data_IF_976086257239
#
_entry.id   IF_976086257239
#
_cell.length_a   1.000
_cell.length_b   1.000
_cell.length_c   1.000
_cell.angle_alpha   90.00
_cell.angle_beta   90.00
_cell.angle_gamma   90.00
#
_symmetry.space_group_name_H-M   'P 1'
#
loop_
_entity.id
_entity.type
_entity.pdbx_description
1 polymer ?
#
# COMPACT_ATOMS: atom_id res chain seq x y z
N UNK A 1 -64.24 -4.58 -5.75
CA UNK A 1 -63.18 -5.00 -5.16
C UNK A 1 -61.80 -5.44 -5.90
N UNK A 2 -62.33 -5.62 -6.77
CA UNK A 2 -60.61 -5.93 -7.74
C UNK A 2 -59.68 -5.37 -8.20
N UNK A 3 -60.26 -3.95 -8.49
CA UNK A 3 -59.62 -2.89 -9.01
C UNK A 3 -58.80 -2.04 -8.17
N UNK A 4 -59.28 -1.82 -6.61
CA UNK A 4 -58.70 -1.69 -5.17
C UNK A 4 -57.71 -2.46 -4.69
N UNK A 5 -57.17 -3.58 -5.01
CA UNK A 5 -56.56 -4.98 -4.47
C UNK A 5 -55.08 -4.53 -6.13
N UNK A 6 -55.90 -4.41 -6.99
CA UNK A 6 -54.23 -4.09 -8.18
C UNK A 6 -54.06 -2.51 -7.89
N UNK A 7 -54.56 -1.85 -7.07
CA UNK A 7 -53.90 -0.68 -7.28
C UNK A 7 -52.94 -0.58 -5.75
N UNK A 8 -53.64 -0.81 -5.20
CA UNK A 8 -52.33 -0.93 -3.45
C UNK A 8 -51.06 -1.91 -4.02
N UNK A 9 -51.39 -3.17 -5.11
CA UNK A 9 -50.27 -3.86 -5.63
C UNK A 9 -49.75 -3.15 -6.24
N UNK A 10 -50.11 -1.76 -7.49
CA UNK A 10 -48.76 -1.07 -7.85
C UNK A 10 -48.51 -0.21 -7.22
N UNK A 11 -48.79 0.97 -6.45
CA UNK A 11 -48.59 1.22 -5.31
C UNK A 11 -47.47 0.59 -4.54
N UNK A 12 -47.94 -0.69 -3.96
CA UNK A 12 -46.64 -0.97 -3.15
C UNK A 12 -45.31 -1.03 -4.05
N UNK A 13 -45.18 -1.74 -4.87
CA UNK A 13 -43.90 -2.20 -5.77
C UNK A 13 -43.48 -0.10 -6.25
N UNK A 14 -44.22 0.68 -6.31
CA UNK A 14 -43.43 1.70 -6.97
C UNK A 14 -42.82 2.47 -5.81
N UNK A 15 -43.64 2.26 -4.84
CA UNK A 15 -43.07 2.56 -3.39
C UNK A 15 -41.52 1.61 -3.08
N UNK A 16 -42.08 0.54 -3.39
CA UNK A 16 -40.62 -0.17 -2.90
C UNK A 16 -39.46 -0.16 -3.53
N UNK A 17 -39.20 0.18 -4.86
CA UNK A 17 -38.12 1.29 -5.68
C UNK A 17 -37.17 2.19 -5.02
N UNK A 18 -38.08 2.67 -3.96
CA UNK A 18 -37.38 4.01 -3.49
C UNK A 18 -36.75 3.49 -2.38
N UNK A 19 -36.74 2.12 -1.66
CA UNK A 19 -36.02 1.61 -0.46
C UNK A 19 -34.52 0.87 -0.85
N UNK A 20 -34.08 1.61 -2.23
CA UNK A 20 -32.35 1.32 -2.17
C UNK A 20 -32.28 2.43 -0.40
N UNK A 21 -31.67 1.19 0.59
CA UNK A 21 -30.65 1.91 1.62
C UNK A 21 -29.60 2.08 1.04
N UNK A 22 -29.24 3.40 1.26
CA UNK A 22 -27.91 3.84 1.13
C UNK A 22 -26.75 3.11 1.23
N UNK A 23 -26.61 1.92 1.06
CA UNK A 23 -25.18 1.18 2.07
C UNK A 23 -23.95 1.87 1.00
N UNK A 24 -23.07 1.86 2.76
CA UNK A 24 -21.59 2.39 2.75
C UNK A 24 -20.56 0.84 1.66
N UNK A 25 -20.30 1.33 0.41
CA UNK A 25 -19.89 -0.25 0.03
C UNK A 25 -18.72 0.09 0.63
N UNK A 26 -18.27 -1.36 0.67
CA UNK A 26 -17.05 -2.05 1.48
C UNK A 26 -15.60 -2.35 0.52
N UNK A 27 -14.53 -2.21 0.67
CA UNK A 27 -13.52 -2.31 -0.67
C UNK A 27 -12.67 -2.96 0.48
N UNK A 28 -12.78 -4.41 0.06
CA UNK A 28 -11.46 -5.71 0.40
C UNK A 28 -10.75 -5.30 -0.06
N UNK A 29 -9.16 -5.07 0.04
CA UNK A 29 -7.93 -4.92 -0.50
C UNK A 29 -7.03 -5.68 -0.23
N UNK A 30 -6.29 -6.55 -1.10
CA UNK A 30 -5.04 -7.52 -0.60
C UNK A 30 -3.94 -6.85 -0.82
N UNK A 31 -3.39 -5.75 0.09
CA UNK A 31 -1.95 -5.69 -0.10
C UNK A 31 -0.61 -7.09 -0.74
N UNK A 32 -0.02 -6.96 -1.15
CA UNK A 32 1.10 -8.12 -1.81
C UNK A 32 2.49 -7.83 -1.39
N UNK A 33 2.37 -5.99 -1.14
CA UNK A 33 3.82 -5.65 -0.82
C UNK A 33 3.69 -4.39 0.03
N UNK A 34 4.71 -4.26 0.96
CA UNK A 34 4.47 -3.23 1.60
C UNK A 34 6.02 -2.55 1.89
N UNK A 35 6.75 -1.77 1.72
CA UNK A 35 7.80 -1.07 2.42
C UNK A 35 7.67 -0.06 3.34
N UNK A 36 8.07 0.12 4.23
CA UNK A 36 8.26 0.94 5.15
C UNK A 36 9.41 1.64 5.80
N UNK A 37 10.19 3.03 5.61
CA UNK A 37 10.88 3.43 5.45
C UNK A 37 11.52 4.41 6.83
N UNK A 38 12.46 4.64 7.71
CA UNK A 38 12.89 5.44 8.86
C UNK A 38 13.95 6.01 8.40
N UNK A 39 13.60 7.46 8.83
CA UNK A 39 15.13 8.25 9.14
C UNK A 39 15.26 8.55 10.35
N UNK A 40 16.18 9.26 11.09
CA UNK A 40 16.57 9.75 12.34
C UNK A 40 15.38 10.79 12.36
N UNK A 41 15.51 10.71 14.11
CA UNK A 41 14.63 11.92 14.75
C UNK A 41 15.37 12.88 14.18
N UNK A 42 15.39 14.31 13.32
CA UNK A 42 16.23 15.28 13.81
C UNK A 42 15.30 16.65 15.01
N UNK A 43 13.76 16.02 15.23
CA UNK A 43 12.67 17.30 15.34
C UNK A 43 12.03 18.18 14.66
N UNK A 44 12.59 17.44 13.13
CA UNK A 44 11.55 18.51 12.27
C UNK A 44 10.75 17.66 11.81
N UNK A 45 10.06 16.37 12.62
CA UNK A 45 8.51 16.17 12.71
C UNK A 45 8.55 14.56 12.20
N UNK A 46 7.83 14.09 11.18
CA UNK A 46 7.77 12.68 11.17
C UNK A 46 8.71 11.94 10.30
N UNK A 47 9.18 10.56 10.67
CA UNK A 47 10.91 10.18 10.60
C UNK A 47 10.27 8.85 9.75
N UNK A 48 8.72 8.72 9.36
CA UNK A 48 8.63 7.38 9.01
C UNK A 48 7.81 7.58 7.50
N UNK A 49 8.02 7.23 6.82
CA UNK A 49 7.07 7.14 5.54
C UNK A 49 7.11 5.28 5.10
N UNK A 50 6.06 5.26 4.48
CA UNK A 50 5.50 3.86 3.79
C UNK A 50 5.05 3.93 2.29
N UNK A 51 4.85 3.04 1.89
CA UNK A 51 4.23 2.35 0.58
C UNK A 51 3.67 1.00 0.24
N UNK A 52 2.19 0.89 0.44
CA UNK A 52 1.55 -0.43 0.38
C UNK A 52 1.11 -0.84 -1.25
N UNK A 53 1.31 -1.85 -1.99
CA UNK A 53 0.88 -2.23 -3.19
C UNK A 53 0.06 -3.27 -3.08
N UNK A 54 -0.65 -3.23 -4.02
CA UNK A 54 -1.60 -4.74 -3.92
C UNK A 54 -2.02 -4.81 -5.58
N UNK A 55 -2.66 -5.47 -5.93
CA UNK A 55 -3.82 -5.11 -7.24
C UNK A 55 -4.49 -4.49 -7.01
N UNK A 56 -4.32 -3.42 -8.85
CA UNK A 56 -4.69 -2.24 -8.65
C UNK A 56 -4.62 -0.61 -7.89
N UNK A 57 -4.12 -1.29 -6.41
CA UNK A 57 -3.94 -0.52 -5.04
C UNK A 57 -2.40 0.33 -4.66
N UNK A 58 -2.33 1.60 -5.21
CA UNK A 58 -1.15 1.98 -4.07
C UNK A 58 -1.72 3.03 -3.32
N UNK A 59 -0.69 2.81 -2.40
CA UNK A 59 -1.29 3.57 -1.26
C UNK A 59 0.19 4.29 -0.53
N UNK A 60 0.09 5.45 -0.37
CA UNK A 60 1.61 6.26 0.03
C UNK A 60 1.17 7.13 1.84
N UNK A 61 2.27 7.19 2.41
CA UNK A 61 1.76 7.95 3.71
C UNK A 61 2.86 8.17 4.26
N UNK A 62 2.82 9.17 5.22
CA UNK A 62 4.12 9.18 6.63
C UNK A 62 3.63 9.07 7.85
N UNK A 63 4.08 9.20 8.97
CA UNK A 63 4.36 8.69 10.12
C UNK A 63 5.65 9.02 10.94
N UNK A 64 5.44 8.92 11.49
CA UNK A 64 6.20 9.06 12.71
C UNK A 64 6.05 7.77 14.23
N UNK A 65 7.44 7.75 14.38
CA UNK A 65 7.92 6.38 14.99
C UNK A 65 8.55 7.83 16.80
N UNK A 66 7.88 7.38 18.06
CA UNK A 66 8.63 7.70 19.24
C UNK A 66 9.82 7.04 19.64
N UNK A 67 10.93 7.18 18.81
CA UNK A 67 12.20 6.69 19.16
C UNK A 67 12.74 6.71 20.54
N UNK A 68 13.23 6.25 21.37
CA UNK A 68 13.66 6.89 22.76
C UNK A 68 14.97 6.99 22.57
N UNK A 69 15.42 7.92 22.08
CA UNK A 69 16.93 8.86 21.63
C UNK A 69 17.77 7.75 20.76
N UNK A 70 17.31 6.80 20.58
CA UNK A 70 18.79 6.12 19.75
C UNK A 70 18.89 6.71 18.04
N UNK A 71 17.49 7.08 17.95
CA UNK A 71 17.33 7.68 16.55
C UNK A 71 17.56 9.14 16.26
N UNK A 72 18.02 9.91 17.51
CA UNK A 72 18.00 11.54 16.87
C UNK A 72 19.53 11.88 17.36
N UNK A 73 20.50 10.60 17.62
CA UNK A 73 22.14 10.59 18.36
C UNK A 73 22.45 9.61 18.57
N UNK A 74 24.15 9.82 18.75
CA UNK A 74 24.51 8.60 18.87
C UNK A 74 24.25 7.93 19.79
N UNK A 75 24.58 6.71 19.99
CA UNK A 75 23.94 5.81 21.82
C UNK A 75 25.84 4.91 21.90
N UNK A 76 25.85 4.35 22.88
CA UNK A 76 27.42 3.97 23.40
C UNK A 76 26.98 2.54 23.05
N UNK A 77 26.09 1.95 22.79
CA UNK A 77 25.73 0.38 22.46
C UNK A 77 24.10 0.60 21.68
N UNK A 78 24.36 -0.82 20.67
CA UNK A 78 23.06 -1.08 20.02
C UNK A 78 22.04 -2.04 21.02
N UNK A 79 22.52 -2.19 22.29
CA UNK A 79 21.52 -3.41 22.91
C UNK A 79 20.07 -2.69 23.54
N UNK A 80 19.66 -1.67 23.33
CA UNK A 80 18.68 -1.01 23.86
C UNK A 80 17.91 -0.74 22.72
N UNK A 81 17.96 -0.79 21.56
CA UNK A 81 17.54 -1.10 19.94
C UNK A 81 16.21 -1.13 20.38
N UNK A 82 15.37 -0.43 20.03
CA UNK A 82 14.00 -1.10 20.26
C UNK A 82 13.01 -0.32 19.36
N UNK A 83 12.38 -0.67 18.34
CA UNK A 83 11.11 -0.18 17.96
C UNK A 83 9.91 -0.14 18.54
N UNK A 84 8.90 1.20 18.23
CA UNK A 84 8.41 1.26 18.83
C UNK A 84 7.00 1.56 18.39
N UNK A 85 5.47 2.17 18.38
CA UNK A 85 4.25 2.08 17.87
C UNK A 85 4.79 3.14 16.77
N UNK A 86 4.51 3.03 15.77
CA UNK A 86 4.35 4.00 14.41
C UNK A 86 3.05 4.13 14.79
N UNK A 87 2.89 5.75 14.30
CA UNK A 87 1.49 6.68 14.19
C UNK A 87 1.80 7.08 12.78
N UNK A 88 0.45 7.32 12.20
CA UNK A 88 0.03 7.56 10.78
C UNK A 88 -0.17 9.48 11.30
N UNK A 89 -0.03 9.88 10.56
CA UNK A 89 -0.02 11.38 10.68
C UNK A 89 -1.19 11.79 9.96
N UNK A 90 -2.20 11.37 9.41
CA UNK A 90 -2.83 11.98 8.69
C UNK A 90 -2.96 12.03 7.10
N UNK A 91 -1.22 12.27 6.68
CA UNK A 91 -1.18 13.16 5.76
C UNK A 91 -0.65 11.55 4.55
N UNK A 92 -1.58 11.60 3.62
CA UNK A 92 -1.34 10.78 2.31
C UNK A 92 -0.38 10.70 1.24
N UNK A 93 0.12 10.70 0.29
CA UNK A 93 0.85 10.57 -0.74
C UNK A 93 -0.38 10.63 -1.97
N UNK A 94 -0.46 9.24 -2.00
CA UNK A 94 -1.44 8.70 -2.78
C UNK A 94 -2.52 7.88 -2.44
N UNK A 95 -3.83 7.68 -2.91
CA UNK A 95 -4.86 6.83 -2.68
C UNK A 95 -5.14 6.18 -4.01
N UNK A 96 -4.90 5.40 -4.27
CA UNK A 96 -4.87 4.85 -5.79
C UNK A 96 -5.72 3.60 -4.84
N UNK A 97 -6.67 2.76 -5.21
CA UNK A 97 -7.92 1.79 -4.46
C UNK A 97 -8.51 0.60 -6.03
N UNK A 98 -8.31 -0.18 -6.00
CA UNK A 98 -8.85 -1.21 -7.32
C UNK A 98 -8.71 -0.23 -8.24
N UNK A 99 -7.75 0.55 -8.46
CA UNK A 99 -7.59 1.42 -9.94
C UNK A 99 -8.28 2.65 -9.91
N UNK A 100 -9.03 2.80 -9.17
CA UNK A 100 -9.92 4.02 -8.98
C UNK A 100 -8.77 4.83 -8.04
N UNK A 101 -8.36 6.45 -8.35
CA UNK A 101 -7.68 7.48 -8.10
C UNK A 101 -8.35 7.91 -6.81
N UNK A 102 -8.51 8.34 -5.39
CA UNK A 102 -9.51 9.15 -4.36
C UNK A 102 -8.28 10.26 -3.98
N UNK A 103 -8.79 11.11 -3.23
CA UNK A 103 -8.27 12.13 -2.69
C UNK A 103 -7.19 11.42 -1.67
N UNK A 104 -6.05 12.21 -1.41
CA UNK A 104 -5.05 11.45 -0.51
C UNK A 104 -5.85 12.04 1.11
N UNK A 105 -6.41 13.83 1.16
CA UNK A 105 -6.80 13.75 1.84
C UNK A 105 -8.27 12.96 2.37
N UNK A 106 -8.91 12.20 1.85
CA UNK A 106 -10.49 11.66 2.74
C UNK A 106 -9.83 10.23 2.62
N UNK A 107 -8.34 10.20 2.41
CA UNK A 107 -7.70 8.55 2.99
C UNK A 107 -8.04 8.62 4.84
N UNK A 108 -8.52 7.75 5.14
CA UNK A 108 -7.68 7.45 7.01
C UNK A 108 -7.76 5.63 6.75
N UNK A 109 -6.50 5.88 7.78
CA UNK A 109 -6.34 4.30 7.87
C UNK A 109 -5.70 4.51 9.81
N UNK A 110 -6.89 3.14 10.27
CA UNK A 110 -6.05 3.02 11.57
C UNK A 110 -5.19 1.53 11.15
N UNK A 111 -4.39 1.20 12.48
CA UNK A 111 -4.35 0.35 12.90
C UNK A 111 -2.97 -0.48 12.14
N UNK A 112 -2.39 0.28 11.44
CA UNK A 112 -1.80 -0.26 10.58
C UNK A 112 -0.57 -0.90 10.65
N UNK A 113 0.01 -0.48 12.22
CA UNK A 113 1.05 -1.04 12.95
C UNK A 113 0.72 -1.12 13.93
N UNK A 114 1.67 -2.45 14.54
CA UNK A 114 1.40 -2.90 16.10
C UNK A 114 2.23 -1.87 16.99
N UNK A 115 2.10 -2.39 18.03
CA UNK A 115 2.63 -1.33 19.01
C UNK A 115 4.37 -1.17 19.30
N UNK A 116 4.60 -2.38 18.15
CA UNK A 116 6.13 -2.88 18.21
C UNK A 116 6.62 -1.58 16.79
N UNK A 117 6.04 -1.72 16.57
CA UNK A 117 6.33 -0.51 15.08
C UNK A 117 6.22 -1.85 14.02
N UNK A 118 5.90 -3.06 14.17
CA UNK A 118 5.62 -4.07 12.61
C UNK A 118 4.75 -4.31 12.36
N UNK A 119 4.41 -3.90 11.09
CA UNK A 119 3.00 -4.13 9.95
C UNK A 119 2.33 -5.43 10.90
N UNK A 120 0.90 -4.95 11.01
CA UNK A 120 -0.39 -5.51 11.14
C UNK A 120 -0.62 -6.82 9.96
N UNK A 121 -1.34 -7.56 10.14
CA UNK A 121 -1.72 -8.55 9.37
C UNK A 121 -3.47 -7.81 8.41
N UNK A 122 -3.72 -7.12 8.90
CA UNK A 122 -4.99 -6.33 8.31
C UNK A 122 -4.73 -4.57 9.18
N UNK A 123 -5.53 -4.16 8.28
CA UNK A 123 -6.14 -2.73 8.95
C UNK A 123 -7.10 -2.17 8.12
N UNK A 124 -7.66 -1.40 8.54
CA UNK A 124 -9.54 -0.81 8.75
C UNK A 124 -9.33 0.48 8.47
N UNK A 125 -10.06 1.03 7.31
CA UNK A 125 -10.22 3.05 7.34
C UNK A 125 -11.46 3.47 6.55
N UNK A 126 -10.99 4.57 6.06
CA UNK A 126 -11.87 4.96 5.10
C UNK A 126 -11.48 5.54 3.59
N UNK A 127 -12.21 6.30 2.71
CA UNK A 127 -11.18 6.86 1.71
C UNK A 127 -12.75 7.54 0.95
N UNK A 128 -12.59 8.32 0.37
CA UNK A 128 -13.63 9.09 -0.81
C UNK A 128 -14.57 10.13 0.21
N UNK A 129 -15.33 10.96 0.05
CA UNK A 129 -17.07 11.76 0.28
C UNK A 129 -17.31 11.82 0.10
N UNK A 130 -18.89 12.33 0.20
CA UNK A 130 -20.18 12.06 -0.18
C UNK A 130 -20.32 10.57 -0.97
N UNK A 131 -20.76 10.69 -2.28
CA UNK A 131 -21.38 9.56 -3.12
C UNK A 131 -20.33 8.80 -3.43
N UNK A 132 -19.04 8.94 -3.15
CA UNK A 132 -17.37 7.93 -3.49
C UNK A 132 -17.14 7.65 -1.87
N UNK A 133 -17.63 7.77 -0.98
CA UNK A 133 -17.31 7.05 0.40
C UNK A 133 -17.72 6.12 0.47
N UNK A 134 -16.62 5.09 1.21
CA UNK A 134 -15.59 3.48 1.10
C UNK A 134 -15.34 3.22 2.09
N UNK A 135 -15.76 2.15 2.83
CA UNK A 135 -15.11 1.68 4.21
C UNK A 135 -13.93 1.21 3.36
N UNK A 136 -13.13 1.00 4.06
CA UNK A 136 -11.54 -0.24 3.57
C UNK A 136 -11.11 -1.01 4.43
N UNK A 137 -11.05 -2.33 4.05
CA UNK A 137 -10.64 -3.50 4.72
C UNK A 137 -9.16 -3.69 4.04
N UNK A 138 -7.96 -3.51 4.66
CA UNK A 138 -6.76 -4.11 4.27
C UNK A 138 -6.23 -5.58 4.66
N UNK A 139 -6.08 -6.63 3.56
CA UNK A 139 -5.01 -7.73 4.15
C UNK A 139 -3.82 -7.69 3.78
N UNK A 140 -2.90 -7.10 4.83
CA UNK A 140 -1.33 -6.96 4.53
C UNK A 140 -0.04 -8.19 4.69
N UNK A 141 0.72 -7.99 3.94
CA UNK A 141 1.17 -9.52 3.82
C UNK A 141 2.37 -8.89 5.57
N UNK A 142 1.90 -9.77 6.50
CA UNK A 142 2.59 -9.22 7.92
C UNK A 142 3.45 -10.92 8.29
N UNK A 143 3.59 -10.61 9.28
CA UNK A 143 4.19 -11.72 10.61
C UNK A 143 5.32 -12.68 10.09
N UNK A 144 6.32 -12.48 9.05
CA UNK A 144 7.97 -12.27 9.11
C UNK A 144 8.87 -11.48 8.99
N UNK A 145 8.60 -10.47 9.23
CA UNK A 145 9.44 -8.79 8.65
C UNK A 145 9.78 -8.24 10.07
N UNK A 146 11.06 -8.53 10.08
CA UNK A 146 11.95 -7.52 10.91
C UNK A 146 12.23 -6.65 10.48
N UNK A 147 12.64 -5.53 10.98
CA UNK A 147 13.54 -3.98 10.54
C UNK A 147 14.40 -4.50 10.47
N UNK A 148 15.19 -4.11 9.21
CA UNK A 148 16.68 -3.62 9.01
C UNK A 148 16.68 -2.40 9.57
N UNK A 149 17.75 -1.98 10.84
CA UNK A 149 17.97 -0.64 11.08
C UNK A 149 19.71 -0.51 10.82
N UNK A 150 19.97 0.45 10.25
CA UNK A 150 21.42 0.63 9.86
C UNK A 150 22.04 1.52 10.37
N UNK A 151 23.50 1.40 11.56
CA UNK A 151 24.04 2.39 12.10
C UNK A 151 25.21 2.54 11.69
N UNK A 152 25.96 3.71 12.13
CA UNK A 152 27.55 4.21 11.44
C UNK A 152 28.12 4.33 12.97
N UNK A 153 29.50 3.94 13.10
CA UNK A 153 30.14 4.04 13.94
C UNK A 153 30.57 5.71 13.85
N UNK A 154 30.80 5.94 14.87
CA UNK A 154 30.86 7.46 15.64
C UNK A 154 32.07 7.86 16.88
N UNK A 155 33.06 8.18 16.17
CA UNK A 155 34.45 8.31 16.57
C UNK A 155 34.12 9.03 18.13
N UNK A 156 34.86 8.52 19.02
CA UNK A 156 35.14 9.49 20.21
C UNK A 156 35.40 10.96 20.18
N UNK A 157 34.80 11.79 20.57
CA UNK A 157 34.83 13.35 20.41
C UNK A 157 34.19 13.88 21.58
N UNK A 158 35.09 14.37 22.43
CA UNK A 158 35.11 15.43 23.59
C UNK A 158 35.12 14.28 24.77
N UNK A 159 33.95 14.29 25.42
CA UNK A 159 33.60 13.92 26.50
C UNK A 159 32.81 12.01 25.83
N UNK A 160 32.29 12.52 24.53
CA UNK A 160 31.53 11.16 24.04
C UNK A 160 32.51 9.75 24.09
N UNK A 161 32.35 8.65 24.69
CA UNK A 161 33.67 7.62 24.50
C UNK A 161 33.57 7.07 22.96
N UNK A 162 32.41 7.29 21.90
CA UNK A 162 32.54 7.08 20.38
C UNK A 162 31.15 5.84 20.83
N UNK A 163 30.73 5.61 19.71
CA UNK A 163 29.39 4.81 19.98
C UNK A 163 28.79 4.66 18.28
N UNK A 164 27.70 4.88 18.21
CA UNK A 164 26.90 4.20 16.86
C UNK A 164 25.74 5.34 16.86
N UNK A 165 25.42 6.20 15.44
CA UNK A 165 24.84 6.63 14.98
C UNK A 165 23.43 6.33 13.82
N UNK A 166 22.38 6.17 14.53
CA UNK A 166 21.40 5.36 13.44
C UNK A 166 21.12 6.53 11.60
N UNK A 167 21.17 6.07 10.92
CA UNK A 167 21.20 6.25 9.62
C UNK A 167 19.49 5.85 8.63
N UNK A 168 19.37 4.97 8.77
CA UNK A 168 17.69 4.42 8.09
C UNK A 168 17.56 3.11 8.74
N UNK A 169 16.43 2.97 8.74
CA UNK A 169 15.62 1.41 9.19
C UNK A 169 14.71 1.56 7.96
N UNK A 170 14.31 0.45 7.89
CA UNK A 170 13.59 -0.29 6.52
C UNK A 170 13.14 -1.35 7.11
N UNK A 171 11.28 -1.73 6.95
CA UNK A 171 10.78 -2.87 7.09
C UNK A 171 10.15 -3.37 5.46
N UNK A 172 10.32 -4.30 5.22
CA UNK A 172 9.89 -4.85 4.09
C UNK A 172 8.84 -6.02 4.31
N UNK A 173 7.70 -6.17 3.45
CA UNK A 173 6.76 -7.08 3.72
C UNK A 173 6.31 -7.79 2.08
N UNK A 174 5.93 -9.31 2.07
CA UNK A 174 5.63 -9.53 1.08
C UNK A 174 6.27 -9.72 -0.47
N UNK A 175 5.69 -9.91 -1.14
CA UNK A 175 6.12 -9.61 -2.97
C UNK A 175 6.36 -8.58 -3.84
N UNK A 176 7.29 -8.05 -4.26
CA UNK A 176 7.21 -6.80 -5.21
C UNK A 176 6.38 -7.30 -6.43
N UNK A 177 5.26 -6.29 -6.53
CA UNK A 177 4.83 -6.36 -8.15
C UNK A 177 5.99 -7.02 -9.40
N UNK A 178 5.76 -8.36 -9.35
CA UNK A 178 5.61 -8.35 -10.96
C UNK A 178 6.00 -7.50 -11.97
N UNK A 179 6.92 -7.16 -12.95
CA UNK A 179 7.01 -6.14 -13.61
C UNK A 179 6.36 -6.74 -15.01
N UNK A 180 5.49 -5.74 -14.97
CA UNK A 180 3.93 -6.13 -16.03
C UNK A 180 4.59 -5.61 -17.04
N UNK A 181 5.08 -6.67 -18.44
CA UNK A 181 5.70 -6.21 -19.44
C UNK A 181 4.55 -5.22 -20.11
N UNK A 182 4.84 -4.08 -20.74
CA UNK A 182 4.07 -3.25 -21.12
C UNK A 182 3.54 -3.51 -22.23
N UNK A 183 2.20 -3.22 -22.67
CA UNK A 183 1.15 -3.76 -23.50
C UNK A 183 1.95 -4.09 -24.55
N UNK A 184 3.47 -3.00 -25.17
CA UNK A 184 3.45 -2.54 -25.99
C UNK A 184 4.59 -4.15 -26.40
N UNK A 185 5.16 -4.53 -25.47
CA UNK A 185 5.80 -5.46 -25.25
C UNK A 185 5.11 -7.12 -25.58
N UNK A 186 4.33 -7.03 -25.21
CA UNK A 186 3.12 -8.17 -25.86
C UNK A 186 2.41 -8.33 -27.50
N UNK A 187 2.29 -6.97 -27.74
CA UNK A 187 2.54 -6.61 -29.09
C UNK A 187 3.75 -6.90 -30.01
N UNK A 188 4.52 -6.78 -29.85
CA UNK A 188 6.28 -6.63 -30.26
C UNK A 188 6.58 -8.66 -30.19
N UNK A 189 6.39 -8.85 -29.12
CA UNK A 189 6.47 -10.38 -29.61
C UNK A 189 5.13 -10.92 -30.27
N UNK A 190 3.93 -10.94 -30.16
CA UNK A 190 2.93 -11.15 -31.09
C UNK A 190 3.73 -11.33 -32.14
N UNK A 191 3.58 -9.68 -33.12
CA UNK A 191 4.29 -9.33 -34.34
C UNK A 191 5.77 -10.13 -34.36
N UNK A 192 6.64 -10.13 -33.67
CA UNK A 192 8.00 -11.12 -33.73
C UNK A 192 7.64 -12.57 -34.41
N UNK A 193 6.31 -12.87 -33.45
CA UNK A 193 6.43 -14.72 -33.83
C UNK A 193 5.61 -14.84 -35.30
N UNK A 194 4.73 -13.71 -35.38
CA UNK A 194 4.32 -13.34 -36.68
C UNK A 194 5.12 -13.39 -38.02
N UNK A 195 6.04 -12.86 -37.63
CA UNK A 195 7.14 -12.41 -38.59
C UNK A 195 7.71 -13.76 -39.04
N UNK A 196 8.41 -14.63 -38.00
CA UNK A 196 9.26 -15.83 -37.73
C UNK A 196 8.08 -16.92 -38.40
N UNK A 197 7.10 -16.70 -38.39
CA UNK A 197 5.96 -17.60 -39.24
C UNK A 197 5.95 -17.36 -40.93
N UNK A 198 5.89 -16.03 -41.00
CA UNK A 198 6.04 -15.45 -42.34
C UNK A 198 7.33 -16.00 -43.00
N UNK A 199 8.34 -16.05 -42.72
CA UNK A 199 9.34 -16.19 -43.20
C UNK A 199 10.01 -17.78 -43.66
N UNK A 200 9.17 -18.72 -42.29
CA UNK A 200 9.12 -20.19 -42.78
C UNK A 200 8.08 -20.80 -43.57
N UNK A 201 6.93 -20.24 -44.09
CA UNK A 201 6.14 -20.73 -45.28
C UNK A 201 6.59 -19.92 -45.81
N UNK A 202 7.63 -18.75 -46.17
CA UNK A 202 8.32 -18.36 -47.51
C UNK A 202 9.40 -19.58 -47.97
N UNK A 203 10.00 -19.87 -46.95
CA UNK A 203 11.16 -20.57 -47.31
C UNK A 203 10.59 -22.15 -47.90
N UNK A 204 9.70 -22.19 -47.44
CA UNK A 204 8.84 -23.91 -47.50
C UNK A 204 8.41 -23.75 -48.93
N UNK A 205 7.65 -22.75 -49.34
CA UNK A 205 7.37 -22.64 -50.38
C UNK A 205 7.91 -22.22 -52.26
N UNK A 206 9.63 -21.85 -51.08
CA UNK A 206 10.28 -21.63 -52.53
C UNK A 206 11.52 -22.78 -52.54
N UNK A 207 11.40 -23.68 -51.84
CA UNK A 207 12.49 -24.85 -52.25
C UNK A 207 11.79 -25.67 -53.86
N UNK A 208 12.49 -25.40 -54.83
CA UNK A 208 12.95 -25.62 -56.32
C UNK A 208 12.92 -27.38 -56.09
N UNK A 209 12.12 -28.36 -56.90
CA UNK A 209 12.13 -30.06 -56.83
C UNK A 209 13.70 -29.81 -57.83
#
# INVERSE_FOLDING_TARGET
>A
MKRLIWGTAILFVVSATSAYADSIPILNVNITYATVHMGPNDGSGDNVSFTLIGPGTNITGIGGMACFDWCSGPIPDLTFVGTSQIFLSGSFGSATIRGTNYDPETLSLCCLFSASGDLNGSASGFVGEGSTFAQLNLTLPCCSTSWGLNFVPVPPEGDFPGGFQFVSGELIAGTPPAATPEPGTIGFMATGLVGIIGVIRRHVLHRPR
#
